data_IF_666357159757
#
_entry.id   IF_666357159757
#
_cell.length_a   1.000
_cell.length_b   1.000
_cell.length_c   1.000
_cell.angle_alpha   90.00
_cell.angle_beta   90.00
_cell.angle_gamma   90.00
#
_symmetry.space_group_name_H-M   'P 1'
#
loop_
_entity.id
_entity.type
_entity.pdbx_description
1 polymer ?
#
# COMPACT_ATOMS: atom_id res chain seq x y z
N UNK A 1 -13.26 12.96 3.63
CA UNK A 1 -12.08 13.62 3.53
C UNK A 1 -11.18 13.28 4.45
N UNK A 2 -10.02 13.19 4.16
CA UNK A 2 -8.77 12.89 5.17
C UNK A 2 -7.94 14.29 5.28
N UNK A 3 -8.33 14.23 6.89
CA UNK A 3 -7.63 14.93 7.62
C UNK A 3 -6.42 15.52 6.84
N UNK A 4 -5.86 17.13 6.98
CA UNK A 4 -4.53 17.70 6.38
C UNK A 4 -3.51 16.64 7.17
N UNK A 5 -3.69 16.99 8.68
CA UNK A 5 -2.65 16.11 9.86
C UNK A 5 -2.07 15.17 9.24
N UNK A 6 -2.71 13.96 8.67
CA UNK A 6 -2.77 12.49 8.66
C UNK A 6 -1.79 12.61 7.50
N UNK A 7 -2.04 13.49 6.43
CA UNK A 7 -1.16 13.58 5.01
C UNK A 7 -0.06 13.73 4.90
N UNK A 8 -0.20 15.30 6.30
CA UNK A 8 1.77 15.59 6.57
C UNK A 8 2.52 14.56 7.47
N UNK A 9 1.90 13.91 7.95
CA UNK A 9 2.03 12.96 9.17
C UNK A 9 2.81 11.41 7.98
N UNK A 10 1.86 11.16 7.11
CA UNK A 10 2.76 10.01 6.10
C UNK A 10 3.60 10.57 5.83
N UNK A 11 3.79 11.58 5.00
CA UNK A 11 4.58 12.07 3.86
C UNK A 11 5.71 12.33 5.12
N UNK A 12 5.55 12.73 6.32
CA UNK A 12 7.06 12.61 7.00
C UNK A 12 7.27 11.42 7.65
N UNK A 13 6.53 10.50 7.54
CA UNK A 13 6.99 8.74 7.42
C UNK A 13 7.70 8.35 6.83
N UNK A 14 6.99 8.32 5.53
CA UNK A 14 7.82 8.07 4.07
C UNK A 14 8.84 8.74 3.97
N UNK A 15 9.45 10.15 4.31
CA UNK A 15 10.53 10.22 3.88
C UNK A 15 11.58 10.06 4.73
N UNK A 16 11.11 9.98 5.79
CA UNK A 16 12.09 9.49 7.48
C UNK A 16 12.23 8.24 6.93
N UNK A 17 11.22 7.07 5.97
CA UNK A 17 12.05 5.80 5.77
C UNK A 17 12.31 5.85 4.58
N UNK A 18 12.61 6.61 3.59
CA UNK A 18 13.23 6.58 2.53
C UNK A 18 14.80 6.54 2.83
N UNK A 19 14.95 7.76 3.87
CA UNK A 19 16.07 8.29 4.29
C UNK A 19 16.84 7.49 4.88
N UNK A 20 15.98 6.23 5.46
CA UNK A 20 17.00 5.33 7.11
C UNK A 20 16.74 4.09 5.79
N UNK A 21 16.94 3.85 4.56
CA UNK A 21 16.76 3.14 3.83
C UNK A 21 18.05 3.27 2.95
N UNK A 22 18.23 4.66 2.44
CA UNK A 22 19.35 4.96 1.67
C UNK A 22 21.08 4.70 2.14
N UNK A 23 21.21 4.19 3.30
CA UNK A 23 21.70 3.25 4.08
C UNK A 23 21.89 2.15 4.43
N UNK A 24 20.93 1.24 3.80
CA UNK A 24 20.52 -0.21 4.00
C UNK A 24 19.90 -0.93 2.45
N UNK A 25 20.33 -2.38 2.53
CA UNK A 25 19.85 -2.74 1.04
C UNK A 25 18.38 -3.49 1.12
N UNK A 26 17.75 -3.58 0.78
CA UNK A 26 18.08 -3.08 -0.68
C UNK A 26 17.25 -1.30 -0.48
N UNK A 27 18.25 -0.68 -1.52
CA UNK A 27 17.66 1.21 -1.09
C UNK A 27 16.18 1.56 -2.26
N UNK A 28 15.33 1.76 -1.21
CA UNK A 28 13.59 2.38 -1.46
C UNK A 28 14.38 3.69 -2.18
N UNK A 29 13.53 4.21 -3.01
CA UNK A 29 13.60 5.89 -3.71
C UNK A 29 12.21 5.95 -3.88
N UNK A 30 11.20 5.40 -3.55
CA UNK A 30 9.76 5.67 -3.31
C UNK A 30 8.76 4.92 -2.29
N UNK A 31 7.71 5.29 -2.05
CA UNK A 31 6.89 4.90 -1.15
C UNK A 31 5.61 5.56 -0.68
N UNK A 32 4.78 4.80 -0.41
CA UNK A 32 3.20 4.76 0.30
C UNK A 32 2.42 4.29 1.34
N UNK A 33 1.49 5.15 1.45
CA UNK A 33 0.65 4.58 2.66
C UNK A 33 -0.73 4.09 2.48
N UNK A 34 -0.95 2.98 2.88
CA UNK A 34 -2.36 2.81 2.67
C UNK A 34 -3.11 2.87 3.82
N UNK A 35 -3.93 3.47 3.72
CA UNK A 35 -5.02 4.11 5.00
C UNK A 35 -6.47 3.70 4.47
N UNK A 36 -7.50 3.65 6.12
CA UNK A 36 -8.44 3.47 5.94
C UNK A 36 -9.03 5.49 5.56
N UNK A 37 -10.33 5.59 4.67
CA UNK A 37 -10.85 6.42 3.98
C UNK A 37 -12.34 6.31 3.87
N UNK A 38 -13.46 7.59 4.01
CA UNK A 38 -14.93 7.50 4.06
C UNK A 38 -15.22 7.80 2.63
N UNK A 39 -15.81 6.83 1.80
CA UNK A 39 -16.50 6.86 0.51
C UNK A 39 -18.10 6.87 0.61
N UNK A 40 -18.57 7.89 0.37
CA UNK A 40 -20.42 7.42 0.42
C UNK A 40 -20.76 6.72 1.85
N UNK A 41 -20.21 7.37 2.96
CA UNK A 41 -20.55 6.62 4.32
C UNK A 41 -19.28 5.56 4.52
N UNK A 42 -19.35 4.92 3.46
CA UNK A 42 -18.35 3.31 3.64
C UNK A 42 -17.19 3.30 3.49
N UNK A 43 -16.34 2.86 4.54
CA UNK A 43 -15.14 2.89 4.71
C UNK A 43 -14.42 2.32 3.23
N UNK A 44 -13.25 2.49 2.66
CA UNK A 44 -12.38 1.99 2.01
C UNK A 44 -11.04 1.82 2.16
N UNK A 45 -10.40 1.41 1.17
CA UNK A 45 -9.06 1.22 1.20
C UNK A 45 -8.45 3.09 0.18
N UNK A 46 -7.61 3.53 0.63
CA UNK A 46 -6.98 5.13 0.13
C UNK A 46 -5.48 4.74 0.23
N UNK A 47 -4.81 5.62 -0.78
CA UNK A 47 -3.47 5.56 -0.70
C UNK A 47 -3.34 7.29 -0.56
N UNK A 48 -1.27 7.70 -0.14
CA UNK A 48 -0.65 8.62 0.06
C UNK A 48 0.30 8.48 -0.11
N UNK A 49 0.72 9.47 -1.34
CA UNK A 49 1.94 8.82 -2.15
C UNK A 49 3.12 9.82 -1.25
N UNK A 50 4.16 9.80 -1.93
CA UNK A 50 5.23 10.50 -1.39
C UNK A 50 5.02 12.27 -1.31
N UNK A 51 4.35 12.62 -2.73
CA UNK A 51 3.97 13.88 -2.80
C UNK A 51 2.95 14.61 -2.10
N UNK A 52 1.93 13.27 -1.96
CA UNK A 52 0.78 14.16 -0.99
C UNK A 52 -0.88 14.15 -1.17
N UNK A 53 -1.01 13.32 -2.58
CA UNK A 53 -2.19 12.69 -3.43
C UNK A 53 -2.63 11.47 -2.18
N UNK A 54 -3.80 11.82 -2.25
CA UNK A 54 -4.55 11.03 -1.18
C UNK A 54 -5.78 10.41 -2.22
N UNK A 55 -5.72 9.49 -2.95
CA UNK A 55 -6.63 8.87 -3.81
C UNK A 55 -7.52 7.59 -3.07
N UNK A 56 -8.14 7.24 -4.06
CA UNK A 56 -8.67 5.72 -3.81
C UNK A 56 -7.55 4.43 -4.27
N UNK A 57 -7.67 3.67 -3.08
CA UNK A 57 -6.79 2.37 -4.05
C UNK A 57 -8.00 1.37 -4.43
N UNK A 58 -7.19 1.08 -5.64
CA UNK A 58 -8.23 0.51 -6.71
C UNK A 58 -7.15 -0.42 -7.24
N UNK A 59 -8.15 -1.65 -7.98
CA UNK A 59 -7.40 -2.70 -8.43
C UNK A 59 -6.49 -2.46 -9.99
N UNK A 60 -6.64 -0.92 -10.55
CA UNK A 60 -5.51 -0.65 -11.28
C UNK A 60 -4.35 0.01 -10.92
N UNK A 61 -4.24 0.38 -9.83
CA UNK A 61 -3.22 1.07 -9.13
C UNK A 61 -2.44 -0.30 -8.52
N UNK A 62 -3.03 -1.89 -7.82
CA UNK A 62 -2.40 -2.45 -7.45
C UNK A 62 -2.09 -3.16 -9.04
N UNK A 63 -2.32 -3.25 -9.40
CA UNK A 63 -2.33 -4.45 -11.04
C UNK A 63 -0.50 -3.52 -12.04
N UNK A 64 -0.85 -2.25 -11.49
CA UNK A 64 0.47 -1.20 -11.76
C UNK A 64 2.31 -1.58 -10.89
N UNK A 65 1.72 -2.10 -9.96
CA UNK A 65 2.83 -2.43 -8.93
C UNK A 65 3.50 -4.05 -9.29
N UNK A 66 2.35 -4.89 -10.03
CA UNK A 66 2.65 -5.88 -10.88
C UNK A 66 3.85 -6.21 -11.42
N UNK A 67 5.31 -7.20 -10.86
CA UNK A 67 6.50 -7.15 -10.80
C UNK A 67 7.49 -6.34 -10.38
N UNK A 68 7.02 -5.09 -9.62
CA UNK A 68 7.52 -4.54 -8.40
C UNK A 68 7.91 -5.00 -7.31
N UNK A 69 9.10 -4.99 -6.77
CA UNK A 69 9.14 -5.68 -5.56
C UNK A 69 9.15 -4.21 -4.65
N UNK A 70 8.14 -5.03 -3.48
CA UNK A 70 7.72 -4.12 -2.29
C UNK A 70 7.59 -4.03 -1.48
N UNK A 71 7.71 -3.66 -0.25
CA UNK A 71 8.44 -4.12 1.14
C UNK A 71 7.60 -3.18 1.79
N UNK A 72 7.11 -3.99 3.04
CA UNK A 72 6.19 -3.73 4.12
C UNK A 72 6.74 -2.76 5.22
N UNK A 73 6.94 -1.70 5.67
CA UNK A 73 7.66 -0.71 6.82
C UNK A 73 8.94 -1.06 6.17
N UNK A 74 9.53 -1.74 5.45
CA UNK A 74 10.99 -1.51 5.07
C UNK A 74 11.61 -2.56 5.54
N UNK A 75 10.61 -3.51 5.73
CA UNK A 75 10.94 -4.75 6.44
C UNK A 75 10.58 -6.27 5.67
N UNK A 76 9.30 -6.27 5.01
CA UNK A 76 9.27 -7.60 4.58
C UNK A 76 8.99 -7.36 3.19
N UNK A 77 9.13 -8.07 2.28
CA UNK A 77 8.70 -8.08 1.03
C UNK A 77 7.00 -8.44 1.12
N UNK A 78 6.90 -7.90 0.27
CA UNK A 78 5.13 -8.47 -0.02
C UNK A 78 4.94 -8.21 -1.45
N UNK A 79 3.56 -8.85 -1.71
CA UNK A 79 2.94 -9.09 -2.99
C UNK A 79 1.43 -8.33 -2.44
N UNK A 80 0.59 -6.93 -3.24
CA UNK A 80 -0.45 -6.85 -2.94
C UNK A 80 -1.57 -7.26 -4.06
N UNK A 81 -3.05 -7.99 -3.61
CA UNK A 81 -3.84 -8.38 -4.70
C UNK A 81 -4.88 -7.67 -4.34
N UNK A 82 -6.10 -7.33 -5.19
CA UNK A 82 -7.30 -6.66 -4.48
C UNK A 82 -8.02 -7.39 -3.68
N UNK A 83 -8.87 -6.93 -2.45
CA UNK A 83 -9.88 -8.14 -2.08
C UNK A 83 -11.34 -7.74 -2.39
N UNK A 84 -12.23 -8.10 -1.45
CA UNK A 84 -13.69 -7.28 -1.80
C UNK A 84 -13.55 -6.30 -1.96
N UNK A 85 -14.66 -5.75 -3.40
CA UNK A 85 -14.55 -4.58 -3.88
C UNK A 85 -16.17 -4.10 -3.34
N UNK A 86 -16.27 -2.62 -2.92
CA UNK A 86 -17.66 -2.01 -2.35
C UNK A 86 -17.97 -1.98 -3.84
N UNK A 87 -19.08 -2.36 -4.19
CA UNK A 87 -20.00 -1.86 -5.17
C UNK A 87 -20.70 -0.53 -4.80
N UNK A 88 -19.93 0.62 -5.28
CA UNK A 88 -20.09 1.54 -5.07
C UNK A 88 -21.21 1.82 -6.28
N UNK A 89 -22.63 2.03 -5.72
CA UNK A 89 -23.58 2.13 -6.55
C UNK A 89 -23.98 3.69 -7.54
N UNK A 90 -23.83 4.04 -8.83
CA UNK A 90 -24.10 4.76 -9.87
C UNK A 90 -24.26 6.25 -9.60
N UNK A 91 -23.05 6.67 -10.23
CA UNK A 91 -23.65 7.78 -11.11
C UNK A 91 -22.16 8.83 -11.40
N UNK A 92 -22.06 7.89 -13.34
CA UNK A 92 -20.79 7.88 -13.69
C UNK A 92 -20.25 6.54 -13.58
N UNK A 93 -20.52 5.52 -13.93
CA UNK A 93 -19.97 4.21 -14.25
C UNK A 93 -18.43 4.49 -14.79
N UNK A 94 -17.92 4.81 -13.29
CA UNK A 94 -15.98 4.14 -13.45
C UNK A 94 -16.28 2.51 -13.58
N UNK A 95 -15.32 3.00 -14.53
CA UNK A 95 -14.94 0.92 -14.90
C UNK A 95 -14.28 0.16 -13.28
N UNK A 96 -14.56 -1.00 -13.21
CA UNK A 96 -14.49 -2.07 -12.20
C UNK A 96 -13.76 -1.61 -11.66
N UNK A 97 -12.29 -1.70 -12.41
CA UNK A 97 -10.61 -1.42 -12.06
C UNK A 97 -10.46 0.05 -11.44
N UNK A 98 -11.42 0.82 -11.68
CA UNK A 98 -11.27 2.39 -11.00
C UNK A 98 -12.01 2.54 -9.87
N UNK A 99 -12.92 1.30 -9.26
CA UNK A 99 -13.88 1.45 -8.33
C UNK A 99 -12.78 1.02 -6.62
N UNK A 100 -13.18 1.71 -5.69
CA UNK A 100 -12.17 1.51 -4.34
C UNK A 100 -12.99 0.39 -3.48
N UNK A 101 -11.34 -0.12 -3.02
CA UNK A 101 -11.64 -1.51 -2.38
C UNK A 101 -11.83 -1.44 -0.72
N UNK A 102 -12.92 -2.20 -0.34
CA UNK A 102 -13.04 -2.57 0.75
C UNK A 102 -11.76 -3.43 1.77
N UNK A 103 -11.21 -4.18 0.91
CA UNK A 103 -9.82 -4.70 1.48
C UNK A 103 -8.96 -5.28 0.82
N UNK A 104 -7.75 -5.57 0.73
CA UNK A 104 -6.79 -5.88 0.26
C UNK A 104 -6.21 -7.37 0.37
N UNK A 105 -5.76 -8.02 0.06
CA UNK A 105 -4.57 -8.99 -0.04
C UNK A 105 -3.17 -9.01 0.29
N UNK A 106 -2.69 -9.12 1.40
CA UNK A 106 -1.44 -9.25 1.57
C UNK A 106 -0.27 -10.87 1.32
N UNK A 107 0.31 -10.37 0.55
CA UNK A 107 1.06 -11.73 0.96
C UNK A 107 2.40 -11.12 1.26
N UNK A 108 2.74 -11.65 2.28
CA UNK A 108 4.58 -11.33 3.33
C UNK A 108 5.13 -12.35 2.70
N UNK A 109 6.38 -12.39 2.41
CA UNK A 109 7.48 -13.07 2.50
C UNK A 109 9.03 -12.63 3.57
N UNK A 110 9.02 -12.86 4.61
CA UNK A 110 9.64 -12.64 5.75
C UNK A 110 10.85 -13.84 5.62
N UNK A 111 12.18 -12.93 5.06
CA UNK A 111 13.43 -14.09 5.43
C UNK A 111 13.62 -14.11 6.96
N UNK A 112 13.86 -14.89 7.29
CA UNK A 112 14.74 -15.36 8.14
C UNK A 112 16.34 -16.11 8.35
N UNK A 113 16.88 -14.90 8.31
CA UNK A 113 18.72 -14.84 8.14
C UNK A 113 19.21 -15.78 9.21
N UNK A 114 18.74 -15.67 10.42
CA UNK A 114 19.77 -15.63 11.64
C UNK A 114 19.52 -16.99 12.07
N UNK A 115 19.19 -18.63 11.03
CA UNK A 115 19.50 -19.68 11.42
C UNK A 115 20.41 -20.59 10.29
N UNK A 116 21.07 -19.81 9.39
CA UNK A 116 21.92 -20.35 8.76
C UNK A 116 21.41 -21.71 8.15
N UNK A 117 21.15 -21.49 6.30
CA UNK A 117 21.39 -22.52 5.59
C UNK A 117 19.95 -23.47 5.74
N UNK A 118 18.86 -22.47 5.17
CA UNK A 118 17.49 -22.86 4.55
C UNK A 118 16.46 -22.08 3.57
N UNK A 119 16.51 -21.63 2.51
CA UNK A 119 15.38 -20.38 2.98
C UNK A 119 14.36 -20.57 2.35
N UNK A 120 13.37 -21.04 4.07
CA UNK A 120 12.10 -21.09 4.28
C UNK A 120 11.08 -19.61 3.81
N UNK A 121 10.64 -19.59 2.61
CA UNK A 121 9.82 -19.11 2.24
C UNK A 121 8.27 -19.01 3.29
N UNK A 122 7.94 -17.97 4.49
CA UNK A 122 7.04 -18.04 5.07
C UNK A 122 6.29 -17.20 4.28
N UNK A 123 5.15 -17.44 3.75
CA UNK A 123 3.85 -16.94 2.97
C UNK A 123 3.02 -16.60 3.98
N UNK A 124 3.39 -15.62 4.39
CA UNK A 124 2.07 -15.42 5.19
C UNK A 124 0.92 -14.51 4.41
N UNK A 125 -0.47 -15.14 4.59
CA UNK A 125 -1.52 -14.09 3.55
C UNK A 125 -2.04 -13.33 4.68
N UNK A 126 -2.57 -11.88 4.56
CA UNK A 126 -3.29 -10.96 5.77
C UNK A 126 -4.25 -10.57 4.56
N UNK A 127 -5.57 -10.44 5.30
CA UNK A 127 -6.49 -9.80 4.71
C UNK A 127 -6.61 -8.28 5.57
N UNK A 128 -6.25 -7.24 4.48
CA UNK A 128 -6.53 -5.58 5.12
C UNK A 128 -7.81 -5.35 5.33
N UNK A 129 -8.85 -4.96 5.85
CA UNK A 129 -10.04 -4.56 5.57
C UNK A 129 -10.36 -2.88 6.06
N UNK A 130 -11.10 -1.96 5.41
CA UNK A 130 -10.82 -0.47 5.32
C UNK A 130 -11.20 -0.63 6.74
N UNK A 131 -12.52 -1.35 7.59
CA UNK A 131 -13.21 -1.14 9.04
C UNK A 131 -12.03 -1.34 10.01
N UNK A 132 -11.57 -2.00 9.33
CA UNK A 132 -10.52 -2.85 10.78
C UNK A 132 -9.01 -2.37 10.58
N UNK A 133 -8.70 -1.51 9.74
CA UNK A 133 -7.21 -0.73 10.24
C UNK A 133 -7.18 -0.27 10.57
N UNK A 134 -6.17 -0.63 11.55
CA UNK A 134 -6.40 0.40 12.87
C UNK A 134 -5.17 1.38 12.70
N UNK A 135 -3.95 1.52 11.49
CA UNK A 135 -3.04 1.78 11.84
C UNK A 135 -2.56 2.08 9.92
N UNK A 136 -2.05 2.98 9.59
CA UNK A 136 -1.68 3.06 8.11
C UNK A 136 -0.52 2.15 7.67
N UNK A 137 -0.48 1.41 6.51
CA UNK A 137 0.33 0.19 6.07
C UNK A 137 1.53 1.41 5.22
N UNK A 138 3.01 1.58 5.71
CA UNK A 138 3.85 1.57 4.81
C UNK A 138 4.28 1.03 3.93
N UNK A 139 4.26 1.20 2.36
CA UNK A 139 4.99 0.47 1.57
C UNK A 139 6.17 1.25 0.83
N UNK A 140 7.07 1.31 0.94
CA UNK A 140 8.47 0.70 -0.25
C UNK A 140 8.98 0.13 -1.30
N UNK A 141 9.21 1.34 -2.13
CA UNK A 141 9.49 0.19 -3.62
C UNK A 141 10.83 1.17 -4.37
N UNK A 142 11.38 0.89 -5.60
CA UNK A 142 12.43 1.40 -5.59
C UNK A 142 11.84 2.34 -6.67
N UNK A 143 11.07 2.14 -7.13
CA UNK A 143 10.77 3.08 -8.44
C UNK A 143 9.32 3.80 -8.23
N UNK A 144 8.43 4.87 -8.61
CA UNK A 144 7.27 4.97 -8.64
C UNK A 144 6.54 4.44 -10.15
N UNK A 145 5.63 3.58 -9.66
CA UNK A 145 4.77 2.83 -10.73
C UNK A 145 4.28 3.54 -11.55
N UNK A 146 4.30 3.65 -13.18
CA UNK A 146 3.80 4.88 -14.07
C UNK A 146 2.36 5.22 -14.09
N UNK A 147 1.55 4.40 -13.68
CA UNK A 147 0.08 4.05 -13.53
C UNK A 147 -0.28 5.27 -11.98
N UNK A 148 0.58 5.18 -11.08
CA UNK A 148 0.26 6.33 -9.78
C UNK A 148 0.19 7.92 -10.26
N UNK A 149 -0.32 8.11 -9.37
CA UNK A 149 -0.74 9.77 -9.20
C UNK A 149 0.68 10.90 -9.02
N UNK A 150 1.05 11.90 -9.60
CA UNK A 150 2.11 13.02 -9.27
C UNK A 150 2.33 13.34 -7.96
#
# INVERSE_FOLDING_TARGET
MVPYHTVAFSQQKIRAAIRRSAGQEPPFNYGFVVHTRRQNDRPALGLITLHGESVALSERLLKSLDGQALWLFGHARITLNPGAVIVAAAKGKLPAAELPLASLVMHIATFDTSTGVTQHLVQVEAIVKADTLVQPLLVLTHARPAAWPM
#
